data_IF_471489837825
#
_entry.id   IF_471489837825
#
_cell.length_a   1.000
_cell.length_b   1.000
_cell.length_c   1.000
_cell.angle_alpha   90.00
_cell.angle_beta   90.00
_cell.angle_gamma   90.00
#
_symmetry.space_group_name_H-M   'P 1'
#
loop_
_entity.id
_entity.type
_entity.pdbx_description
1 polymer ?
#
# COMPACT_ATOMS: atom_id res chain seq x y z
N UNK A 1 1.06 -22.51 -22.71
CA UNK A 1 0.11 -22.82 -21.91
C UNK A 1 0.18 -21.63 -20.72
N UNK A 2 -1.21 -21.20 -20.27
CA UNK A 2 -0.88 -20.01 -19.23
C UNK A 2 -1.01 -21.28 -17.99
N UNK A 3 0.10 -21.34 -17.44
CA UNK A 3 0.51 -22.36 -16.07
C UNK A 3 -0.03 -21.84 -14.79
N UNK A 4 -0.49 -20.84 -14.74
CA UNK A 4 -1.44 -19.82 -13.19
C UNK A 4 -2.99 -19.33 -13.84
N UNK A 5 -3.50 -19.89 -14.72
CA UNK A 5 -4.75 -19.48 -15.35
C UNK A 5 -5.87 -19.50 -14.08
N UNK A 6 -5.97 -20.52 -12.93
CA UNK A 6 -6.19 -20.48 -11.85
C UNK A 6 -6.77 -19.60 -10.46
N UNK A 7 -5.08 -19.08 -10.58
CA UNK A 7 -5.34 -17.92 -10.22
C UNK A 7 -6.01 -16.96 -10.24
N UNK A 8 -6.69 -16.50 -11.56
CA UNK A 8 -8.02 -15.34 -11.94
C UNK A 8 -9.25 -15.74 -11.85
N UNK A 9 -9.42 -16.88 -11.06
CA UNK A 9 -10.86 -17.19 -10.31
C UNK A 9 -10.71 -16.58 -8.78
N UNK A 10 -11.53 -16.34 -8.22
CA UNK A 10 -11.61 -15.64 -7.19
C UNK A 10 -12.00 -16.57 -6.12
N UNK A 11 -12.85 -17.41 -6.30
CA UNK A 11 -12.72 -18.64 -5.37
C UNK A 11 -11.43 -19.47 -4.87
N UNK A 12 -10.81 -19.86 -6.67
CA UNK A 12 -9.68 -20.77 -6.13
C UNK A 12 -8.44 -19.88 -5.70
N UNK A 13 -8.60 -18.53 -5.57
CA UNK A 13 -7.66 -17.17 -5.16
C UNK A 13 -7.83 -17.34 -3.76
N UNK A 14 -9.21 -17.64 -2.88
CA UNK A 14 -9.46 -17.71 -1.52
C UNK A 14 -9.08 -19.07 -0.82
N UNK A 15 -9.40 -19.91 -1.75
CA UNK A 15 -8.74 -21.12 -1.09
C UNK A 15 -7.47 -20.97 -0.70
N UNK A 16 -6.70 -20.87 -1.47
CA UNK A 16 -5.09 -20.40 -1.60
C UNK A 16 -4.26 -19.64 -0.36
N UNK A 17 -4.91 -18.59 -0.58
CA UNK A 17 -5.00 -17.42 0.59
C UNK A 17 -5.38 -18.14 1.76
N UNK A 18 -6.05 -18.72 1.80
CA UNK A 18 -6.76 -19.50 3.01
C UNK A 18 -5.74 -20.24 3.86
N UNK A 19 -5.60 -21.32 2.74
CA UNK A 19 -4.52 -22.32 3.19
C UNK A 19 -2.61 -21.84 3.95
N UNK A 20 -2.94 -20.76 2.54
CA UNK A 20 -1.46 -19.65 3.20
C UNK A 20 -1.21 -19.21 5.03
N UNK A 21 -2.24 -18.69 5.07
CA UNK A 21 -2.80 -18.25 6.66
C UNK A 21 -2.82 -18.72 7.18
N UNK A 22 -3.43 -20.50 7.23
CA UNK A 22 -3.42 -21.28 8.48
C UNK A 22 -1.91 -22.35 8.32
N UNK A 23 -1.34 -22.27 7.11
CA UNK A 23 0.18 -21.85 7.50
C UNK A 23 1.01 -21.22 8.35
N UNK A 24 0.05 -20.09 8.64
CA UNK A 24 1.34 -19.31 9.67
C UNK A 24 1.56 -18.11 8.49
N UNK A 25 1.57 -18.26 7.28
CA UNK A 25 2.08 -17.20 6.19
C UNK A 25 1.19 -15.63 7.09
N UNK A 26 2.06 -15.22 7.20
CA UNK A 26 1.79 -13.45 7.99
C UNK A 26 1.03 -12.89 6.69
N UNK A 27 -0.05 -11.77 6.80
CA UNK A 27 -1.23 -11.04 6.10
C UNK A 27 -0.16 -10.26 4.89
N UNK A 28 0.58 -9.62 6.41
CA UNK A 28 1.48 -8.31 5.48
C UNK A 28 3.03 -8.44 5.96
N UNK A 29 3.96 -8.43 4.62
CA UNK A 29 5.06 -8.23 4.79
C UNK A 29 5.66 -7.73 5.93
N UNK A 30 7.19 -8.61 6.18
CA UNK A 30 7.59 -7.84 7.68
C UNK A 30 7.66 -7.70 8.82
N UNK A 31 6.56 -8.79 9.14
CA UNK A 31 6.12 -9.44 10.57
C UNK A 31 4.70 -7.80 10.84
N UNK A 32 4.31 -6.93 9.75
CA UNK A 32 3.66 -5.95 10.05
C UNK A 32 2.41 -6.62 10.65
N UNK A 33 1.47 -6.03 11.53
CA UNK A 33 0.73 -6.41 12.44
C UNK A 33 -0.26 -5.09 12.95
N UNK A 34 -1.03 -4.72 11.83
CA UNK A 34 -1.87 -3.21 12.50
C UNK A 34 -2.48 -3.61 13.43
N UNK A 35 -3.66 -2.76 14.16
CA UNK A 35 -4.84 -2.77 14.55
C UNK A 35 -5.87 -2.30 13.63
N UNK A 36 -6.96 -3.20 13.76
CA UNK A 36 -8.08 -2.55 13.04
C UNK A 36 -8.84 -1.29 12.93
N UNK A 37 -8.58 -0.94 14.24
CA UNK A 37 -9.08 0.24 14.76
C UNK A 37 -8.54 1.26 14.35
N UNK A 38 -7.33 1.58 13.93
CA UNK A 38 -6.66 2.54 12.96
C UNK A 38 -7.16 2.50 12.05
N UNK A 39 -7.72 1.18 11.29
CA UNK A 39 -7.78 1.57 9.67
C UNK A 39 -8.59 2.86 9.32
N UNK A 40 -8.14 3.31 8.15
CA UNK A 40 -8.49 4.68 7.42
C UNK A 40 -10.24 3.95 6.41
N UNK A 41 -10.87 5.05 6.31
CA UNK A 41 -11.85 4.75 5.63
C UNK A 41 -11.41 5.30 4.23
N UNK A 42 -12.40 4.65 2.49
CA UNK A 42 -11.83 5.96 1.42
C UNK A 42 -11.88 7.30 1.45
N UNK A 43 -12.95 7.99 1.88
CA UNK A 43 -12.67 9.43 1.98
C UNK A 43 -11.72 9.74 2.46
N UNK A 44 -11.25 9.43 4.08
CA UNK A 44 -10.27 9.81 4.72
C UNK A 44 -8.70 9.65 4.24
N UNK A 45 -9.21 8.46 3.39
CA UNK A 45 -7.78 8.36 2.48
C UNK A 45 -7.94 9.34 1.78
N UNK A 46 -8.48 9.29 0.48
CA UNK A 46 -8.48 10.36 -0.69
C UNK A 46 -7.78 11.82 0.13
N UNK A 47 -8.69 12.02 1.03
CA UNK A 47 -8.43 13.24 1.45
C UNK A 47 -7.04 13.75 2.10
N UNK A 48 -6.45 12.29 2.38
CA UNK A 48 -5.16 12.28 3.35
C UNK A 48 -3.82 12.33 2.02
N UNK A 49 -4.17 11.76 1.10
CA UNK A 49 -3.50 11.24 0.08
C UNK A 49 -3.30 12.24 -1.06
N UNK A 50 -4.91 12.78 -1.62
CA UNK A 50 -4.60 13.51 -3.23
C UNK A 50 -4.30 14.73 -3.19
N UNK A 51 -3.12 15.05 -4.22
CA UNK A 51 -2.62 16.27 -4.16
C UNK A 51 -1.88 16.75 -2.93
N UNK A 52 -0.93 15.45 -2.25
CA UNK A 52 -0.24 16.24 -0.93
C UNK A 52 1.03 14.85 -1.38
N UNK A 53 2.04 15.52 -0.71
CA UNK A 53 3.69 14.36 -1.06
C UNK A 53 3.75 13.90 0.52
N UNK A 54 3.75 12.49 0.39
CA UNK A 54 3.35 11.61 1.58
C UNK A 54 5.36 11.67 1.69
N UNK A 55 6.17 11.89 2.75
CA UNK A 55 7.60 10.85 3.18
C UNK A 55 7.22 10.17 4.37
N UNK A 56 8.90 9.52 4.15
CA UNK A 56 8.83 8.41 5.16
C UNK A 56 9.68 7.76 4.90
N UNK A 57 9.43 6.56 5.35
CA UNK A 57 10.38 5.08 5.50
C UNK A 57 9.93 3.97 5.41
N UNK A 58 10.77 3.12 4.51
CA UNK A 58 9.49 1.75 3.53
C UNK A 58 10.64 0.78 4.76
N UNK A 59 9.93 -0.44 4.98
CA UNK A 59 10.58 -1.68 5.62
C UNK A 59 11.16 -2.23 4.29
N UNK A 60 11.66 -3.25 4.21
CA UNK A 60 12.77 -3.34 5.69
C UNK A 60 14.23 -2.27 5.57
N UNK A 61 14.73 -2.14 6.95
CA UNK A 61 15.23 -1.04 7.49
C UNK A 61 15.33 0.46 7.26
N UNK A 62 14.28 1.17 7.16
CA UNK A 62 13.57 1.81 6.88
C UNK A 62 13.93 3.11 6.18
N UNK A 63 14.71 2.49 5.35
CA UNK A 63 14.74 3.66 3.83
C UNK A 63 14.31 5.34 3.95
N UNK A 64 14.18 5.99 3.65
CA UNK A 64 13.96 7.55 3.11
C UNK A 64 13.05 6.69 1.82
N UNK A 65 11.91 7.64 1.46
CA UNK A 65 10.76 7.14 1.02
C UNK A 65 10.18 8.46 0.46
N UNK A 66 9.21 9.30 -0.59
CA UNK A 66 8.76 10.11 -0.94
C UNK A 66 8.00 9.51 -1.92
N UNK A 67 6.45 9.60 -1.59
CA UNK A 67 5.43 9.69 -3.07
C UNK A 67 4.78 11.01 -2.94
N UNK A 68 5.06 11.47 -3.80
CA UNK A 68 4.18 13.23 -4.89
C UNK A 68 3.59 12.58 -5.63
N UNK A 69 2.04 13.34 -4.97
CA UNK A 69 0.24 12.61 -5.83
C UNK A 69 -0.24 13.86 -5.94
N UNK A 70 -0.04 14.06 -7.25
CA UNK A 70 -1.06 15.69 -8.11
C UNK A 70 -2.58 14.98 -7.48
N UNK A 71 -3.43 15.96 -7.75
CA UNK A 71 -4.73 15.96 -7.55
C UNK A 71 -5.67 15.02 -8.60
N UNK A 72 -4.71 15.19 -9.38
CA UNK A 72 -5.72 14.01 -10.43
C UNK A 72 -5.26 12.34 -10.50
N UNK A 73 -4.34 12.25 -8.98
CA UNK A 73 -3.76 11.12 -8.94
C UNK A 73 -2.42 10.86 -9.58
N UNK A 74 -2.00 11.26 -10.73
CA UNK A 74 -0.80 10.88 -10.95
C UNK A 74 0.33 11.06 -9.45
N UNK A 75 0.94 9.99 -10.02
CA UNK A 75 2.73 10.46 -9.02
C UNK A 75 3.66 9.80 -9.28
N UNK A 76 4.63 10.21 -8.36
CA UNK A 76 6.39 10.00 -8.36
C UNK A 76 6.54 9.37 -7.06
N UNK A 77 6.70 8.41 -7.36
CA UNK A 77 7.39 7.50 -5.65
C UNK A 77 8.89 7.43 -5.81
N UNK A 78 9.56 8.01 -5.29
CA UNK A 78 11.23 7.70 -4.91
C UNK A 78 11.58 7.23 -3.33
N UNK A 79 12.72 6.58 -4.06
CA UNK A 79 13.24 5.75 -2.76
C UNK A 79 14.76 6.17 -2.91
N UNK A 80 15.64 5.10 -2.30
CA UNK A 80 16.97 4.97 -2.17
C UNK A 80 17.47 4.38 -3.96
N UNK A 81 16.43 3.44 -3.60
CA UNK A 81 16.90 2.59 -4.66
C UNK A 81 15.81 2.69 -5.84
N UNK A 82 14.63 3.28 -6.04
CA UNK A 82 13.33 3.43 -6.71
C UNK A 82 13.23 4.58 -7.59
N UNK A 83 12.79 4.87 -9.06
CA UNK A 83 12.09 5.82 -8.82
C UNK A 83 11.34 5.83 -9.89
N UNK A 84 9.96 5.73 -9.62
CA UNK A 84 8.93 4.70 -10.32
C UNK A 84 7.80 6.23 -10.59
N UNK A 85 7.28 6.45 -11.93
CA UNK A 85 5.98 6.97 -12.54
C UNK A 85 4.62 6.05 -11.88
N UNK A 86 3.80 6.61 -11.65
CA UNK A 86 2.69 5.45 -10.66
C UNK A 86 1.08 6.74 -10.86
N UNK A 87 -0.06 5.96 -11.27
CA UNK A 87 -1.31 6.64 -10.36
C UNK A 87 -1.91 5.61 -9.14
N UNK A 88 -2.49 6.54 -8.96
CA UNK A 88 -2.82 6.55 -7.26
C UNK A 88 -4.52 6.84 -7.73
N UNK A 89 -5.09 5.62 -6.87
CA UNK A 89 -6.81 6.24 -6.59
C UNK A 89 -7.04 4.97 -5.59
N UNK A 90 -8.47 6.18 -5.03
CA UNK A 90 -8.93 4.74 -3.82
C UNK A 90 -9.97 3.97 -4.43
N UNK A 91 -10.28 2.79 -4.21
CA UNK A 91 -10.80 2.23 -4.42
C UNK A 91 -11.44 1.22 -3.16
N UNK A 92 -13.16 1.87 -2.40
CA UNK A 92 -13.52 1.26 -1.65
C UNK A 92 -12.57 1.63 -0.33
N UNK A 93 -12.30 1.24 0.45
CA UNK A 93 -11.39 1.29 2.15
C UNK A 93 -10.06 0.77 1.85
N UNK A 94 -9.72 0.97 0.28
CA UNK A 94 -8.29 0.57 -0.30
C UNK A 94 -7.04 1.98 -0.73
N UNK A 95 -6.13 1.88 -0.42
CA UNK A 95 -5.08 3.18 -1.43
C UNK A 95 -4.72 1.95 -2.72
N UNK A 96 -4.85 2.32 -3.84
CA UNK A 96 -4.41 1.56 -4.85
C UNK A 96 -3.31 2.52 -5.29
N UNK A 97 -2.37 1.60 -6.01
CA UNK A 97 -0.84 2.27 -6.65
C UNK A 97 -0.77 1.46 -8.10
N UNK A 98 -0.65 1.96 -9.10
CA UNK A 98 -0.60 1.27 -10.53
C UNK A 98 0.66 1.71 -11.21
N UNK A 99 1.64 0.77 -11.83
CA UNK A 99 2.25 1.41 -12.82
C UNK A 99 2.74 0.68 -13.48
N UNK A 100 3.41 0.52 -14.69
CA UNK A 100 3.58 -0.17 -15.71
C UNK A 100 4.74 -1.36 -15.17
N UNK A 101 5.66 -0.92 -14.39
CA UNK A 101 6.32 -1.53 -14.11
C UNK A 101 5.35 -2.93 -13.27
N UNK A 102 4.41 -2.58 -12.81
CA UNK A 102 3.47 -3.76 -12.30
C UNK A 102 2.82 -3.91 -13.05
N UNK A 103 3.10 -4.44 -14.76
CA UNK A 103 2.15 -4.80 -15.74
C UNK A 103 0.49 -4.30 -15.63
N UNK A 104 0.64 -2.70 -15.19
CA UNK A 104 -0.46 -1.89 -15.23
C UNK A 104 -1.67 -2.64 -14.27
N UNK A 105 -1.35 -3.71 -13.52
CA UNK A 105 -2.67 -4.27 -12.36
C UNK A 105 -2.24 -3.01 -11.14
N UNK A 106 -3.47 -2.70 -10.62
CA UNK A 106 -3.39 -1.98 -9.33
C UNK A 106 -3.14 -3.17 -8.43
N UNK A 107 -2.23 -2.65 -7.25
CA UNK A 107 -1.68 -3.27 -6.21
C UNK A 107 -2.46 -2.21 -4.56
N UNK A 108 -3.64 -2.94 -4.13
CA UNK A 108 -4.24 -1.95 -3.41
C UNK A 108 -4.08 -2.41 -2.10
N UNK A 109 -4.02 -1.03 -0.82
CA UNK A 109 -4.24 -2.09 0.28
C UNK A 109 -4.80 -1.18 1.58
N UNK A 110 -4.74 -1.25 2.31
CA UNK A 110 -4.93 -0.32 3.49
C UNK A 110 -4.08 0.70 4.05
N UNK A 111 -4.57 1.86 4.21
CA UNK A 111 -3.72 2.57 5.48
C UNK A 111 -4.29 2.44 6.67
N UNK A 112 -3.31 2.56 7.94
CA UNK A 112 -3.51 3.02 8.95
C UNK A 112 -2.76 4.12 9.71
N UNK A 113 -3.25 4.67 10.65
CA UNK A 113 -3.33 5.65 11.07
C UNK A 113 -2.20 5.32 12.32
N UNK A 114 -1.26 5.63 12.49
CA UNK A 114 -0.01 5.50 13.75
C UNK A 114 -0.37 6.21 15.24
N UNK A 115 0.34 5.47 16.37
CA UNK A 115 0.20 6.09 17.46
C UNK A 115 1.59 6.38 18.09
N UNK A 116 2.35 7.11 17.19
CA UNK A 116 3.67 7.82 17.46
C UNK A 116 3.54 8.73 18.06
N UNK A 117 4.94 8.96 18.70
CA UNK A 117 4.90 9.73 19.52
C UNK A 117 4.72 11.69 19.01
N UNK A 118 4.78 11.82 17.64
CA UNK A 118 4.35 12.74 16.90
C UNK A 118 2.93 12.59 16.14
N UNK A 119 2.35 12.31 16.75
CA UNK A 119 0.89 11.61 16.81
C UNK A 119 0.16 11.63 15.08
N UNK A 120 0.79 12.11 14.09
CA UNK A 120 0.24 12.20 12.51
C UNK A 120 0.79 11.21 11.66
N UNK A 121 1.63 10.10 12.17
CA UNK A 121 2.06 9.48 11.65
C UNK A 121 0.81 8.25 10.74
N UNK A 122 0.97 7.93 9.59
CA UNK A 122 0.02 6.41 8.77
C UNK A 122 1.10 5.32 8.82
N UNK A 123 0.58 4.50 8.25
CA UNK A 123 1.02 3.35 7.12
C UNK A 123 0.24 2.88 6.41
N UNK A 124 1.12 2.78 4.83
CA UNK A 124 0.28 2.49 3.82
C UNK A 124 0.90 1.20 3.73
N UNK A 125 0.14 0.07 3.59
CA UNK A 125 0.77 -1.69 3.44
C UNK A 125 0.16 -1.89 2.04
N UNK A 126 0.85 -2.81 1.26
CA UNK A 126 0.42 -3.56 0.04
C UNK A 126 0.61 -4.89 -0.27
N UNK A 127 0.95 -5.37 -1.59
CA UNK A 127 1.62 -6.44 -1.48
C UNK A 127 3.28 -6.77 -1.78
N UNK A 128 3.44 -5.68 -2.08
CA UNK A 128 5.16 -4.98 -1.95
C UNK A 128 5.63 -4.56 -0.91
N UNK A 129 5.08 -3.41 -0.03
CA UNK A 129 5.84 -2.54 0.34
C UNK A 129 5.09 -2.36 1.40
N UNK A 130 5.75 -1.99 2.84
CA UNK A 130 5.16 -1.21 4.20
C UNK A 130 5.94 -0.12 4.29
N UNK A 131 4.82 1.19 3.84
CA UNK A 131 5.50 2.68 4.18
C UNK A 131 5.09 3.02 5.09
N UNK A 132 5.69 3.61 6.16
CA UNK A 132 5.29 4.68 7.44
C UNK A 132 5.40 5.91 6.68
N UNK A 133 4.79 6.69 6.86
CA UNK A 133 4.74 7.92 6.51
C UNK A 133 4.14 8.94 6.94
N UNK A 134 4.30 10.58 6.99
CA UNK A 134 3.21 12.08 7.14
C UNK A 134 3.49 12.59 5.88
N UNK A 135 2.11 13.00 5.83
CA UNK A 135 1.67 14.06 4.84
C UNK A 135 2.44 15.56 5.60
N UNK A 136 3.00 15.81 4.31
CA UNK A 136 4.26 17.15 4.19
C UNK A 136 3.14 18.20 2.71
N UNK A 137 3.27 19.50 3.25
CA UNK A 137 2.86 20.37 1.87
C UNK A 137 4.15 20.70 0.84
#
# INVERSE_FOLDING_TARGET
EMTHAHFRNPQDLAILVNALRQAGLPQWRFGFTPDERDRLKGEEIASLVLGHTLQGQLEPGLQPAFLQIGSDGKAAFRSTTRLVTETIHVDGDLLCEQSENMFGRPDCGPVYKRSDDAGNGYTFVNSSKVFHFAVVQ
#
